data_IF_423590766283
#
_entry.id   IF_423590766283
#
_cell.length_a   1.000
_cell.length_b   1.000
_cell.length_c   1.000
_cell.angle_alpha   90.00
_cell.angle_beta   90.00
_cell.angle_gamma   90.00
#
_symmetry.space_group_name_H-M   'P 1'
#
loop_
_entity.id
_entity.type
_entity.pdbx_description
1 polymer ?
#
# COMPACT_ATOMS: atom_id res chain seq x y z
N UNK A 1 -15.22 -10.52 -12.07
CA UNK A 1 -16.78 -10.86 -12.40
C UNK A 1 -17.84 -9.95 -11.48
N UNK A 2 -18.75 -9.46 -12.22
CA UNK A 2 -19.95 -7.98 -11.56
C UNK A 2 -20.31 -7.83 -10.36
N UNK A 3 -20.62 -9.94 -9.67
CA UNK A 3 -21.69 -10.19 -9.07
C UNK A 3 -20.84 -10.57 -7.54
N UNK A 4 -19.70 -10.47 -7.53
CA UNK A 4 -18.75 -10.95 -6.18
C UNK A 4 -17.67 -9.98 -5.46
N UNK A 5 -18.18 -9.07 -4.93
CA UNK A 5 -17.38 -8.20 -4.26
C UNK A 5 -16.70 -8.39 -2.48
N UNK A 6 -15.11 -8.42 -2.48
CA UNK A 6 -14.91 -8.96 -1.25
C UNK A 6 -13.94 -7.53 -0.86
N UNK A 7 -14.17 -7.64 0.61
CA UNK A 7 -13.19 -6.71 1.16
C UNK A 7 -12.65 -7.24 2.24
N UNK A 8 -11.30 -6.47 2.75
CA UNK A 8 -10.53 -7.56 4.18
C UNK A 8 -10.54 -6.22 5.53
N UNK A 9 -11.55 -7.06 6.10
CA UNK A 9 -11.46 -5.94 7.32
C UNK A 9 -10.80 -7.16 8.73
N UNK A 10 -9.63 -6.06 9.22
CA UNK A 10 -9.18 -6.95 10.41
C UNK A 10 -8.41 -8.22 9.82
N UNK A 11 -8.17 -8.18 8.85
CA UNK A 11 -7.11 -9.54 8.14
C UNK A 11 -8.17 -10.67 7.83
N UNK A 12 -9.25 -10.61 7.80
CA UNK A 12 -10.41 -11.36 7.44
C UNK A 12 -10.63 -10.95 6.12
N UNK A 13 -11.09 -11.84 5.00
CA UNK A 13 -12.02 -11.65 4.08
C UNK A 13 -13.75 -11.87 4.21
N UNK A 14 -14.14 -10.64 3.49
CA UNK A 14 -15.86 -10.77 3.69
C UNK A 14 -16.13 -10.41 2.72
N UNK A 15 -17.03 -11.19 2.71
CA UNK A 15 -18.17 -11.01 1.05
C UNK A 15 -19.20 -9.77 1.48
N UNK A 16 -19.41 -8.38 0.69
CA UNK A 16 -20.35 -7.22 0.56
C UNK A 16 -21.31 -7.58 -0.01
N UNK A 17 -22.89 -7.18 0.06
CA UNK A 17 -24.01 -6.57 -0.47
C UNK A 17 -23.53 -5.78 -1.86
N UNK A 18 -22.27 -5.46 -2.38
CA UNK A 18 -22.66 -4.51 -3.56
C UNK A 18 -22.29 -5.23 -4.63
N UNK A 19 -22.85 -5.27 -5.82
CA UNK A 19 -22.71 -5.63 -7.27
C UNK A 19 -22.86 -4.88 -7.71
N UNK A 20 -21.73 -5.58 -9.22
CA UNK A 20 -22.58 -4.43 -10.41
C UNK A 20 -23.58 -5.56 -11.30
N UNK A 21 -24.51 -4.28 -11.89
CA UNK A 21 -25.11 -4.63 -12.51
C UNK A 21 -24.76 -6.10 -13.67
N UNK A 22 -23.73 -5.74 -14.22
CA UNK A 22 -23.38 -6.71 -15.34
C UNK A 22 -21.84 -6.31 -15.30
N UNK A 23 -21.30 -7.76 -16.70
CA UNK A 23 -19.63 -7.27 -16.64
C UNK A 23 -19.22 -6.18 -17.54
N UNK A 24 -20.06 -5.25 -18.90
CA UNK A 24 -20.01 -4.01 -18.75
C UNK A 24 -19.83 -2.85 -18.10
N UNK A 25 -20.22 -3.00 -17.29
CA UNK A 25 -20.64 -1.73 -15.96
C UNK A 25 -18.90 -1.72 -15.56
N UNK A 26 -18.72 -3.17 -15.05
CA UNK A 26 -17.60 -3.44 -14.11
C UNK A 26 -16.52 -2.56 -14.84
N UNK A 27 -16.38 -3.36 -16.08
CA UNK A 27 -15.47 -2.43 -16.88
C UNK A 27 -15.22 -1.60 -17.26
N UNK A 28 -16.48 -0.43 -17.41
CA UNK A 28 -16.65 0.72 -18.03
C UNK A 28 -16.20 1.33 -16.81
N UNK A 29 -16.15 1.01 -15.43
CA UNK A 29 -16.22 1.58 -14.15
C UNK A 29 -14.09 1.35 -14.06
N UNK A 30 -13.97 0.41 -14.56
CA UNK A 30 -12.31 0.49 -14.45
C UNK A 30 -11.21 1.06 -15.48
N UNK A 31 -12.66 1.23 -16.78
CA UNK A 31 -11.87 2.24 -17.37
C UNK A 31 -11.87 3.68 -17.24
N UNK A 32 -12.64 3.95 -16.51
CA UNK A 32 -13.00 5.33 -15.93
C UNK A 32 -11.62 5.54 -14.84
N UNK A 33 -11.82 4.48 -14.03
CA UNK A 33 -10.79 4.81 -12.39
C UNK A 33 -9.25 5.08 -13.81
N UNK A 34 -8.38 3.95 -14.02
CA UNK A 34 -7.33 3.75 -15.05
C UNK A 34 -7.05 5.06 -15.70
N UNK A 35 -7.83 5.54 -16.60
CA UNK A 35 -8.13 7.10 -17.28
C UNK A 35 -7.79 8.09 -16.68
N UNK A 36 -8.47 8.13 -15.66
CA UNK A 36 -8.72 9.49 -14.54
C UNK A 36 -6.41 9.78 -14.18
N UNK A 37 -5.84 8.21 -14.60
CA UNK A 37 -4.18 8.57 -13.88
C UNK A 37 -3.61 8.33 -15.68
N UNK A 38 -4.06 8.39 -16.61
CA UNK A 38 -3.50 8.61 -17.48
C UNK A 38 -3.36 7.28 -18.54
N UNK A 39 -4.24 5.80 -17.59
CA UNK A 39 -3.88 4.61 -18.20
C UNK A 39 -5.27 4.02 -18.81
N UNK A 40 -4.96 2.84 -19.44
CA UNK A 40 -5.95 2.15 -20.38
C UNK A 40 -6.00 0.85 -20.13
N UNK A 41 -7.08 0.01 -20.36
CA UNK A 41 -7.76 -0.94 -20.04
C UNK A 41 -8.56 -1.51 -20.83
N UNK A 42 -8.50 -2.41 -22.04
CA UNK A 42 -9.17 -3.19 -22.92
C UNK A 42 -8.93 -4.57 -23.35
N UNK A 43 -9.47 -5.08 -24.33
CA UNK A 43 -9.14 -6.01 -25.10
C UNK A 43 -7.37 -6.21 -25.77
N UNK A 44 -7.34 -5.35 -26.49
CA UNK A 44 -5.49 -5.13 -26.76
C UNK A 44 -4.64 -4.86 -25.42
N UNK A 45 -4.72 -4.63 -24.56
CA UNK A 45 -4.21 -4.09 -23.14
C UNK A 45 -5.09 -4.49 -21.99
N UNK A 46 -5.52 -5.64 -21.67
CA UNK A 46 -6.27 -6.29 -20.97
C UNK A 46 -5.47 -6.29 -19.38
N UNK A 47 -4.19 -6.22 -19.00
CA UNK A 47 -3.58 -6.14 -17.23
C UNK A 47 -3.42 -4.62 -17.84
N UNK A 48 -4.27 -3.80 -16.56
CA UNK A 48 -3.52 -2.13 -15.83
C UNK A 48 -3.56 -2.70 -14.62
N UNK A 49 -1.92 -1.79 -14.38
CA UNK A 49 -1.56 -1.81 -13.08
C UNK A 49 -1.37 0.26 -12.89
N UNK A 50 -2.12 0.61 -12.04
CA UNK A 50 -2.52 2.67 -11.48
C UNK A 50 -2.71 2.70 -10.06
N UNK A 51 -2.20 3.91 -10.28
CA UNK A 51 -1.89 4.47 -8.07
C UNK A 51 -2.82 5.63 -8.61
N UNK A 52 -3.99 5.79 -7.79
CA UNK A 52 -4.75 6.46 -7.50
C UNK A 52 -4.23 7.65 -6.82
N UNK A 53 -4.92 8.84 -6.76
CA UNK A 53 -4.76 10.07 -6.41
C UNK A 53 -4.48 10.14 -4.49
N UNK A 54 -5.39 9.33 -4.05
CA UNK A 54 -5.13 8.95 -2.79
C UNK A 54 -4.14 7.53 -2.26
N UNK A 55 -3.37 7.32 -2.80
CA UNK A 55 -2.08 6.46 -2.85
C UNK A 55 -2.49 5.11 -3.02
N UNK A 56 -3.74 4.60 -3.65
CA UNK A 56 -4.51 3.52 -3.20
C UNK A 56 -3.84 2.71 -4.78
N UNK A 57 -3.52 1.46 -4.85
CA UNK A 57 -2.67 0.81 -6.33
C UNK A 57 -4.63 -0.20 -7.03
N UNK A 58 -4.22 -0.04 -7.85
CA UNK A 58 -5.32 -0.44 -8.70
C UNK A 58 -4.76 -1.44 -9.34
N UNK A 59 -5.15 -2.83 -9.54
CA UNK A 59 -5.03 -3.77 -10.55
C UNK A 59 -6.05 -4.02 -11.32
N UNK A 60 -6.15 -3.71 -12.99
CA UNK A 60 -7.70 -4.33 -13.61
C UNK A 60 -6.76 -5.73 -14.74
N UNK A 61 -7.80 -6.57 -14.89
CA UNK A 61 -7.54 -7.16 -15.46
C UNK A 61 -9.06 -8.12 -16.24
N UNK A 62 -8.59 -7.45 -17.23
CA UNK A 62 -10.10 -7.77 -18.19
C UNK A 62 -10.00 -8.71 -19.36
N UNK A 63 -11.16 -9.20 -19.90
CA UNK A 63 -11.35 -9.90 -21.03
C UNK A 63 -10.46 -9.95 -22.21
N UNK A 64 -9.73 -10.94 -22.79
CA UNK A 64 -10.20 -12.11 -22.79
C UNK A 64 -9.46 -13.17 -21.78
N UNK A 65 -8.33 -12.45 -20.47
CA UNK A 65 -7.95 -12.90 -19.31
C UNK A 65 -8.64 -13.28 -18.57
N UNK A 66 -9.63 -12.38 -18.04
CA UNK A 66 -10.48 -12.55 -17.04
C UNK A 66 -12.08 -13.36 -17.71
N UNK A 67 -11.93 -14.64 -17.60
CA UNK A 67 -12.85 -15.86 -18.05
C UNK A 67 -14.49 -15.49 -17.39
N UNK A 68 -13.99 -14.98 -16.36
CA UNK A 68 -15.54 -14.41 -15.16
C UNK A 68 -16.01 -13.11 -15.29
N UNK A 69 -15.55 -12.95 -16.21
CA UNK A 69 -14.95 -11.01 -16.77
C UNK A 69 -14.38 -10.50 -15.63
N UNK A 70 -14.49 -8.99 -15.76
CA UNK A 70 -13.28 -8.04 -15.49
C UNK A 70 -13.20 -8.75 -13.81
N UNK A 71 -11.36 -8.78 -13.86
CA UNK A 71 -11.24 -8.40 -12.27
C UNK A 71 -10.72 -7.10 -11.48
N UNK A 72 -10.52 -6.48 -10.34
CA UNK A 72 -10.75 -5.22 -10.15
C UNK A 72 -10.16 -5.43 -8.74
N UNK A 73 -9.07 -4.75 -8.32
CA UNK A 73 -8.25 -5.52 -7.21
C UNK A 73 -7.86 -3.93 -6.78
N UNK A 74 -8.33 -3.60 -5.53
CA UNK A 74 -7.96 -1.90 -4.70
C UNK A 74 -7.19 -2.25 -3.26
N UNK A 75 -6.02 -2.25 -3.55
CA UNK A 75 -4.98 -2.05 -2.03
C UNK A 75 -5.14 -0.58 -1.50
N UNK A 76 -5.46 -0.49 -0.51
CA UNK A 76 -5.91 1.08 0.17
C UNK A 76 -4.27 0.69 0.85
N UNK A 77 -3.63 2.34 1.23
CA UNK A 77 -2.67 2.17 1.98
C UNK A 77 -3.57 2.81 3.19
N UNK A 78 -2.68 2.86 4.58
CA UNK A 78 -3.22 2.97 5.91
C UNK A 78 -2.44 5.02 5.72
N UNK A 79 -3.29 5.64 5.81
CA UNK A 79 -3.10 7.05 5.62
C UNK A 79 -1.87 7.86 7.24
N UNK A 80 -2.72 7.20 8.54
CA UNK A 80 -2.46 6.78 9.72
C UNK A 80 -0.50 6.32 9.59
N UNK A 81 0.14 7.55 10.22
CA UNK A 81 1.72 7.51 10.62
C UNK A 81 1.93 6.59 11.70
N UNK A 82 1.96 5.74 11.91
CA UNK A 82 2.19 4.96 13.39
C UNK A 82 3.57 5.27 13.64
N UNK A 83 3.44 5.68 15.36
CA UNK A 83 4.26 5.76 15.53
C UNK A 83 4.94 4.82 16.99
N UNK A 84 6.50 4.56 17.37
CA UNK A 84 6.84 3.73 17.94
C UNK A 84 5.78 3.77 19.59
N UNK A 85 5.58 4.85 19.75
CA UNK A 85 4.50 5.05 20.86
C UNK A 85 3.02 4.38 20.97
N UNK A 86 2.63 4.29 19.51
CA UNK A 86 1.53 3.90 19.25
C UNK A 86 1.40 1.96 19.06
N UNK A 87 2.95 1.82 18.49
CA UNK A 87 2.92 0.19 18.56
C UNK A 87 3.21 -0.32 20.29
N UNK A 88 3.55 0.51 20.94
CA UNK A 88 3.74 0.18 22.41
C UNK A 88 2.85 -0.02 23.12
N UNK A 89 1.33 0.86 22.82
CA UNK A 89 -0.11 1.07 22.88
C UNK A 89 -0.68 -0.44 22.38
N UNK A 90 -0.54 -0.66 21.37
CA UNK A 90 -0.70 -1.60 20.57
C UNK A 90 -0.49 -3.38 21.10
N UNK A 91 0.95 -3.41 22.41
CA UNK A 91 1.44 -4.09 22.51
C UNK A 91 2.66 -4.94 21.59
N UNK A 92 2.48 -4.28 20.68
CA UNK A 92 3.44 -4.77 19.73
C UNK A 92 5.23 -5.03 20.19
N UNK A 93 5.72 -3.78 20.83
CA UNK A 93 7.00 -3.62 21.32
C UNK A 93 6.81 -3.28 22.69
N UNK A 94 7.62 -3.80 23.79
CA UNK A 94 7.55 -3.20 25.05
C UNK A 94 8.21 -1.49 24.72
N UNK A 95 8.15 -0.79 25.90
CA UNK A 95 8.34 0.81 26.19
C UNK A 95 9.76 0.74 26.20
N UNK A 96 10.39 -0.33 26.47
CA UNK A 96 12.22 -0.13 26.80
C UNK A 96 12.79 -1.23 25.21
N UNK A 97 11.87 -2.03 24.52
CA UNK A 97 12.43 -2.11 23.28
C UNK A 97 12.37 -0.66 22.54
N UNK A 98 10.76 -0.05 22.45
CA UNK A 98 10.58 1.35 21.59
C UNK A 98 12.17 1.99 21.90
N UNK A 99 12.44 2.55 23.16
CA UNK A 99 13.35 3.34 23.49
C UNK A 99 15.30 2.60 22.56
N UNK A 100 15.19 1.75 22.50
CA UNK A 100 16.39 1.01 21.79
C UNK A 100 16.12 1.37 20.42
N UNK A 101 14.94 0.75 19.97
CA UNK A 101 15.07 1.46 18.44
C UNK A 101 14.67 2.96 18.09
N UNK A 102 14.41 3.93 19.11
CA UNK A 102 14.60 4.92 18.90
C UNK A 102 16.11 5.71 18.81
N UNK A 103 17.09 5.64 20.00
CA UNK A 103 18.55 5.08 19.77
C UNK A 103 18.98 4.90 18.22
N UNK A 104 18.79 3.36 18.16
CA UNK A 104 19.12 3.21 16.80
C UNK A 104 18.93 3.91 15.53
N UNK A 105 17.23 4.48 15.35
CA UNK A 105 17.18 5.23 14.36
C UNK A 105 17.73 6.61 14.28
N UNK A 106 18.47 7.03 15.75
CA UNK A 106 19.49 8.15 15.34
C UNK A 106 21.18 8.28 14.95
N UNK A 107 21.47 6.96 15.66
CA UNK A 107 22.67 6.70 15.39
C UNK A 107 23.39 6.40 13.79
N UNK A 108 22.38 6.16 13.23
CA UNK A 108 23.12 6.45 11.67
C UNK A 108 23.25 4.43 11.01
N UNK A 109 23.12 3.59 12.17
CA UNK A 109 23.53 2.26 11.83
C UNK A 109 22.34 1.79 10.94
N UNK A 110 23.36 0.41 10.08
CA UNK A 110 22.92 -0.22 8.85
C UNK A 110 21.67 -1.25 9.84
N UNK A 111 20.58 -1.32 9.49
CA UNK A 111 19.41 -1.85 9.96
C UNK A 111 18.72 -2.79 9.21
N UNK A 112 18.12 -4.25 9.25
CA UNK A 112 17.78 -4.76 8.45
C UNK A 112 16.20 -5.63 9.58
N UNK A 113 15.00 -4.93 8.36
CA UNK A 113 14.09 -5.23 9.93
C UNK A 113 13.62 -6.55 9.07
N UNK A 114 13.50 -7.71 9.63
CA UNK A 114 13.26 -9.21 9.14
C UNK A 114 12.01 -9.48 9.41
N UNK A 115 10.83 -10.71 9.33
CA UNK A 115 9.76 -11.40 9.38
C UNK A 115 8.88 -11.49 8.35
N UNK A 116 8.20 -12.69 8.71
CA UNK A 116 6.66 -13.03 8.00
C UNK A 116 6.27 -12.44 6.46
N UNK A 117 5.21 -12.32 5.72
CA UNK A 117 4.95 -11.88 5.52
C UNK A 117 3.17 -10.88 6.34
N UNK A 118 3.14 -9.85 5.87
CA UNK A 118 2.32 -9.21 7.06
C UNK A 118 2.64 -9.09 8.10
N UNK A 119 3.83 -8.92 8.71
CA UNK A 119 4.27 -9.02 9.94
C UNK A 119 4.50 -7.56 10.87
N UNK A 120 4.31 -6.30 9.89
CA UNK A 120 4.33 -5.20 10.33
C UNK A 120 5.63 -4.83 9.93
N UNK A 121 6.58 -5.40 9.18
CA UNK A 121 8.10 -4.81 8.92
C UNK A 121 8.25 -3.39 8.39
N UNK A 122 7.11 -3.23 7.26
CA UNK A 122 7.42 -2.09 6.70
C UNK A 122 6.60 -1.09 7.33
N UNK A 123 5.77 -1.24 8.20
CA UNK A 123 4.95 -0.52 9.70
C UNK A 123 6.36 0.00 10.55
N UNK A 124 7.17 -1.31 11.08
CA UNK A 124 8.52 -0.34 11.85
C UNK A 124 9.31 0.32 11.43
N UNK A 125 9.67 -0.13 10.24
CA UNK A 125 10.55 0.70 9.19
C UNK A 125 10.17 1.66 9.18
N UNK A 126 8.65 2.33 8.61
CA UNK A 126 8.18 3.74 8.86
C UNK A 126 8.44 4.75 10.01
N UNK A 127 7.85 3.74 11.19
CA UNK A 127 8.05 4.20 12.53
C UNK A 127 9.85 4.87 12.62
N UNK A 128 10.56 3.94 12.37
CA UNK A 128 11.99 4.49 12.88
C UNK A 128 11.97 5.52 11.64
N UNK A 129 11.81 5.82 10.28
CA UNK A 129 11.92 6.89 9.65
C UNK A 129 11.93 8.62 10.55
N UNK A 130 11.23 8.41 11.27
CA UNK A 130 10.47 9.08 12.14
C UNK A 130 11.83 9.72 13.11
N UNK A 131 13.39 9.10 13.59
CA UNK A 131 13.80 9.54 13.57
C UNK A 131 15.44 9.71 13.09
N UNK A 132 15.61 9.78 12.18
CA UNK A 132 16.67 10.24 11.24
C UNK A 132 16.13 11.81 10.82
N UNK A 133 17.65 12.30 11.27
CA UNK A 133 17.70 13.64 11.27
C UNK A 133 16.92 14.69 9.92
N UNK A 134 16.47 15.45 10.18
CA UNK A 134 15.51 15.99 9.04
C UNK A 134 16.54 16.68 8.35
N UNK A 135 18.32 16.99 8.42
CA UNK A 135 18.64 17.41 7.73
C UNK A 135 19.03 16.90 6.81
N UNK A 136 19.13 15.72 7.11
CA UNK A 136 19.60 14.33 6.01
C UNK A 136 18.93 14.09 4.92
N UNK A 137 19.58 13.82 3.37
CA UNK A 137 19.16 13.05 2.56
C UNK A 137 18.27 11.88 2.50
N UNK A 138 17.39 12.00 1.91
CA UNK A 138 16.90 10.35 2.03
C UNK A 138 16.69 9.74 0.54
N UNK A 139 16.72 8.89 0.14
CA UNK A 139 16.47 8.10 -1.01
C UNK A 139 15.50 6.74 -0.55
N UNK A 140 14.59 6.78 -0.95
CA UNK A 140 13.48 5.42 -0.83
C UNK A 140 14.14 4.69 -2.14
N UNK A 141 13.84 3.60 -2.73
CA UNK A 141 14.10 2.30 -3.41
C UNK A 141 12.45 1.54 -3.20
N UNK A 142 11.63 1.24 -3.49
CA UNK A 142 10.20 0.62 -3.52
C UNK A 142 10.24 0.20 -4.32
N UNK A 143 9.45 -1.03 -4.77
CA UNK A 143 9.01 -1.70 -6.08
C UNK A 143 7.01 -0.94 -5.89
N UNK A 144 7.30 -0.84 -4.55
CA UNK A 144 5.65 0.01 -3.91
C UNK A 144 6.36 0.72 -2.93
N UNK A 145 5.97 2.48 -3.43
CA UNK A 145 6.10 3.50 -2.82
C UNK A 145 4.97 3.75 -1.59
N UNK A 146 5.65 2.72 -0.05
CA UNK A 146 4.73 2.83 1.00
C UNK A 146 5.05 3.27 2.16
N UNK A 147 6.84 3.96 1.97
CA UNK A 147 6.99 4.63 3.21
C UNK A 147 7.05 6.77 3.09
N UNK A 148 6.38 6.68 4.19
CA UNK A 148 5.97 8.26 4.62
C UNK A 148 6.70 9.11 5.50
N UNK A 149 7.97 9.63 4.64
CA UNK A 149 8.81 10.50 5.28
C UNK A 149 8.35 11.30 5.78
N UNK A 150 9.33 11.91 7.14
CA UNK A 150 8.93 13.13 7.43
C UNK A 150 9.78 14.63 6.77
N UNK A 151 11.10 14.25 6.86
CA UNK A 151 12.46 14.88 6.09
C UNK A 151 11.73 15.60 5.10
N UNK A 152 12.48 17.04 4.83
CA UNK A 152 12.58 17.65 3.68
C UNK A 152 13.11 17.26 2.39
N UNK A 153 14.25 16.49 2.35
CA UNK A 153 15.19 16.25 1.28
C UNK A 153 14.81 14.67 1.34
N UNK A 154 13.68 14.44 0.15
CA UNK A 154 13.87 13.28 -0.06
C UNK A 154 13.62 12.78 -1.32
N UNK A 155 13.55 11.85 -2.16
CA UNK A 155 14.12 11.49 -3.26
C UNK A 155 13.15 9.99 -3.21
N UNK A 156 12.32 9.60 -3.93
CA UNK A 156 11.48 8.55 -3.79
C UNK A 156 11.33 7.73 -5.44
N UNK A 157 12.17 7.09 -4.93
CA UNK A 157 12.05 5.94 -6.31
C UNK A 157 11.21 4.81 -6.46
N UNK A 158 10.57 4.28 -7.27
CA UNK A 158 9.51 3.53 -7.52
C UNK A 158 10.26 2.45 -8.99
N UNK A 159 10.28 1.39 -8.67
CA UNK A 159 10.90 0.25 -9.48
C UNK A 159 9.97 -0.73 -10.10
#
# INVERSE_FOLDING_TARGET
GSKNVYIEVNGKIEQTGIRFRDNQQLLNICQRIVSQVGRRVDESSPICDARLPDGSRVNVIAPPLAIDGTALTIRKFKKDKLTLDQLVKFGAISPHGAEILKIIGRVRCNIVISGGTGSGKTTLLNCLTNYIDREERVITCEDSAELQLQQPHVVRLET
#
